data_IF_046160846590
#
_entry.id   IF_046160846590
#
_cell.length_a   1.000
_cell.length_b   1.000
_cell.length_c   1.000
_cell.angle_alpha   90.00
_cell.angle_beta   90.00
_cell.angle_gamma   90.00
#
_symmetry.space_group_name_H-M   'P 1'
#
loop_
_entity.id
_entity.type
_entity.pdbx_description
1 polymer ?
#
# COMPACT_ATOMS: atom_id res chain seq x y z
N UNK A 1 -9.45 4.89 4.55
CA UNK A 1 -8.17 5.26 5.02
C UNK A 1 -8.86 6.60 5.51
N UNK A 2 -8.62 6.56 7.01
CA UNK A 2 -8.87 8.14 7.47
C UNK A 2 -7.81 9.22 8.29
N UNK A 3 -6.75 8.66 8.29
CA UNK A 3 -4.93 9.46 8.75
C UNK A 3 -4.08 8.56 8.10
N UNK A 4 -2.96 9.61 8.60
CA UNK A 4 -1.69 9.40 8.17
C UNK A 4 -1.54 8.01 9.33
N UNK A 5 -1.64 7.59 10.35
CA UNK A 5 -1.35 6.83 11.56
C UNK A 5 -2.26 5.62 11.41
N UNK A 6 -3.75 5.45 10.58
CA UNK A 6 -4.54 4.59 10.23
C UNK A 6 -3.18 4.01 8.81
N UNK A 7 -2.85 4.72 7.81
CA UNK A 7 -1.78 4.43 6.41
C UNK A 7 -0.44 3.61 7.39
N UNK A 8 0.24 3.77 8.28
CA UNK A 8 1.25 3.60 9.11
C UNK A 8 1.01 2.00 9.41
N UNK A 9 -0.62 2.01 10.35
CA UNK A 9 -0.69 0.82 10.95
C UNK A 9 -0.82 -0.21 9.47
N UNK A 10 -1.91 0.30 8.24
CA UNK A 10 -1.55 -0.75 7.23
C UNK A 10 -0.52 -1.04 6.68
N UNK A 11 0.61 -0.21 6.51
CA UNK A 11 2.05 -0.44 6.07
C UNK A 11 2.33 -1.65 6.57
N UNK A 12 2.45 -1.46 8.39
CA UNK A 12 3.02 -2.69 8.81
C UNK A 12 2.42 -3.32 8.82
N UNK A 13 1.30 -3.72 9.03
CA UNK A 13 0.50 -5.06 8.70
C UNK A 13 0.95 -5.94 7.69
N UNK A 14 1.07 -4.91 6.20
CA UNK A 14 1.68 -5.62 5.19
C UNK A 14 3.09 -6.15 4.94
N UNK A 15 3.78 -5.16 6.15
CA UNK A 15 5.15 -6.00 5.81
C UNK A 15 5.72 -6.92 6.88
N UNK A 16 4.66 -6.97 7.31
CA UNK A 16 4.66 -7.94 8.38
C UNK A 16 4.73 -9.60 8.00
N UNK A 17 3.68 -8.92 6.78
CA UNK A 17 2.96 -10.35 6.02
C UNK A 17 3.87 -10.74 5.09
N UNK A 18 4.59 -9.55 4.44
CA UNK A 18 5.60 -10.23 3.73
C UNK A 18 7.28 -10.86 4.16
N UNK A 19 7.60 -10.05 5.34
CA UNK A 19 8.30 -11.05 6.34
C UNK A 19 7.69 -12.63 6.69
N UNK A 20 6.58 -13.00 6.60
CA UNK A 20 6.10 -14.26 6.67
C UNK A 20 6.68 -14.99 5.75
N UNK A 21 5.85 -14.73 4.62
CA UNK A 21 6.21 -14.90 2.96
C UNK A 21 7.69 -14.92 2.64
N UNK A 22 8.54 -13.95 2.90
CA UNK A 22 10.14 -14.54 3.35
C UNK A 22 10.65 -15.60 4.13
N UNK A 23 10.67 -15.54 5.01
CA UNK A 23 10.69 -16.94 5.96
C UNK A 23 10.22 -18.40 4.89
N UNK A 24 9.11 -18.33 5.29
CA UNK A 24 8.62 -19.88 4.40
C UNK A 24 9.01 -19.66 3.00
N UNK A 25 9.40 -18.88 1.98
CA UNK A 25 9.92 -19.67 0.84
C UNK A 25 11.27 -18.97 0.26
N UNK A 26 11.49 -18.66 1.61
CA UNK A 26 13.65 -18.31 1.44
C UNK A 26 13.74 -17.03 0.27
N UNK A 27 12.50 -16.66 -0.45
CA UNK A 27 13.19 -15.50 -1.42
C UNK A 27 11.73 -14.33 -1.01
N UNK A 28 12.09 -13.53 -1.47
CA UNK A 28 11.44 -12.08 -1.44
C UNK A 28 10.01 -12.22 -2.40
N UNK A 29 8.99 -11.45 -2.10
CA UNK A 29 8.14 -11.59 -2.92
C UNK A 29 8.34 -10.75 -4.09
N UNK A 30 7.82 -11.38 -5.31
CA UNK A 30 8.57 -10.30 -7.06
C UNK A 30 7.51 -9.27 -7.12
N UNK A 31 6.31 -8.87 -6.46
CA UNK A 31 5.42 -7.51 -6.08
C UNK A 31 4.79 -7.37 -4.77
N UNK A 32 4.61 -6.60 -3.87
CA UNK A 32 3.97 -6.31 -3.16
C UNK A 32 3.00 -5.30 -3.20
N UNK A 33 1.89 -5.35 -3.21
CA UNK A 33 0.80 -4.65 -3.66
C UNK A 33 -0.07 -4.17 -2.87
N UNK A 34 -0.21 -2.80 -2.67
CA UNK A 34 -1.37 -2.45 -1.52
C UNK A 34 -2.62 -1.46 -2.49
N UNK A 35 -3.84 -2.01 -1.91
CA UNK A 35 -5.01 -1.57 -2.73
C UNK A 35 -5.71 -0.75 -1.94
N UNK A 36 -6.32 0.11 -2.11
CA UNK A 36 -6.84 1.45 -1.04
C UNK A 36 -7.74 2.10 -2.10
N UNK A 37 -9.25 1.95 -1.29
CA UNK A 37 -10.94 2.08 -2.25
C UNK A 37 -10.71 3.63 -2.28
N UNK A 38 -10.53 4.62 -1.21
CA UNK A 38 -10.94 5.80 -0.45
C UNK A 38 -9.51 5.77 0.81
N UNK A 39 -9.25 7.44 0.58
CA UNK A 39 -8.22 7.75 1.45
C UNK A 39 -8.34 8.88 1.55
N UNK A 40 -8.21 9.85 2.77
CA UNK A 40 -8.39 11.45 2.96
C UNK A 40 -6.67 11.50 1.87
N UNK A 41 -6.94 13.35 1.70
CA UNK A 41 -5.44 13.60 1.14
C UNK A 41 -4.30 13.45 2.19
N UNK A 42 -4.25 13.63 3.50
CA UNK A 42 -3.18 13.75 4.12
C UNK A 42 -2.90 11.82 4.36
N UNK A 43 -3.61 10.95 4.19
CA UNK A 43 -3.89 9.57 4.40
C UNK A 43 -3.05 8.95 2.80
N UNK A 44 -2.94 9.50 1.97
CA UNK A 44 -3.12 9.35 0.68
C UNK A 44 -1.21 9.89 0.48
N UNK A 45 -0.91 10.88 0.89
CA UNK A 45 0.36 11.49 0.83
C UNK A 45 1.29 10.27 2.27
N UNK A 46 0.86 10.23 3.19
CA UNK A 46 1.60 9.00 3.61
C UNK A 46 1.13 7.76 2.92
N UNK A 47 0.60 7.34 2.31
CA UNK A 47 0.86 5.92 1.43
C UNK A 47 1.68 5.91 0.46
N UNK A 48 1.62 6.99 -0.27
CA UNK A 48 2.73 7.06 -1.22
C UNK A 48 3.85 6.91 -1.09
N UNK A 49 4.11 7.73 0.01
CA UNK A 49 5.65 7.82 0.82
C UNK A 49 5.73 6.91 1.08
N UNK A 50 5.27 6.31 1.91
CA UNK A 50 5.95 4.56 2.48
C UNK A 50 5.53 3.49 1.41
N UNK A 51 4.70 3.48 0.55
CA UNK A 51 4.81 2.70 -0.67
C UNK A 51 6.03 2.77 -1.20
N UNK A 52 6.78 4.21 -1.50
CA UNK A 52 7.81 4.30 -2.75
C UNK A 52 8.56 4.03 -1.57
N UNK A 53 9.32 3.91 -0.64
CA UNK A 53 9.89 3.53 0.56
C UNK A 53 10.33 2.50 0.87
N UNK A 54 9.39 1.17 0.73
CA UNK A 54 9.23 0.12 1.03
C UNK A 54 9.20 -1.04 -0.60
N UNK A 55 9.03 0.02 -1.60
CA UNK A 55 9.37 -1.19 -3.07
C UNK A 55 7.14 -1.64 -3.01
N UNK A 56 6.71 -1.32 -2.28
CA UNK A 56 5.07 -1.47 -2.43
C UNK A 56 4.23 -0.61 -4.02
N UNK A 57 3.82 -1.36 -4.73
CA UNK A 57 2.63 -0.69 -5.37
C UNK A 57 1.44 -0.20 -4.96
N UNK A 58 1.43 0.96 -5.28
CA UNK A 58 0.02 1.77 -4.51
C UNK A 58 -0.95 1.46 -5.69
N UNK A 59 -2.18 1.65 -5.06
CA UNK A 59 -3.36 1.40 -5.80
C UNK A 59 -4.63 2.00 -5.32
N UNK A 60 -4.95 3.13 -5.76
CA UNK A 60 -6.03 3.91 -5.31
C UNK A 60 -6.91 4.09 -6.47
N UNK A 61 -8.07 3.64 -5.32
CA UNK A 61 -9.65 3.07 -6.36
C UNK A 61 -10.03 4.81 -6.96
N UNK A 62 -9.58 6.03 -6.43
CA UNK A 62 -10.30 7.42 -6.74
C UNK A 62 -9.39 7.71 -7.88
N UNK A 63 -8.55 7.12 -7.89
CA UNK A 63 -7.44 7.02 -9.43
C UNK A 63 -8.08 6.48 -10.90
N UNK A 64 -9.04 5.08 -10.49
CA UNK A 64 -9.21 4.52 -11.51
C UNK A 64 -10.47 4.58 -12.04
N UNK A 65 -11.18 5.94 -11.28
CA UNK A 65 -12.49 6.69 -11.92
C UNK A 65 -12.04 7.16 -13.30
N UNK A 66 -11.09 7.99 -13.13
CA UNK A 66 -10.53 8.78 -14.10
C UNK A 66 -10.05 7.83 -14.94
N UNK A 67 -9.22 7.11 -14.57
CA UNK A 67 -8.91 6.69 -16.14
C UNK A 67 -9.47 5.70 -16.91
N UNK A 68 -10.63 5.43 -16.61
CA UNK A 68 -12.09 4.41 -16.77
C UNK A 68 -13.34 5.06 -17.04
N UNK A 69 -12.99 6.34 -16.57
CA UNK A 69 -13.74 6.93 -17.63
C UNK A 69 -13.62 7.71 -19.30
N UNK A 70 -12.78 7.10 -20.04
CA UNK A 70 -13.03 6.93 -21.24
C UNK A 70 -14.43 6.53 -22.22
#
# INVERSE_FOLDING_TARGET
MKSAEESEREIRKLLERVKIIEEKYGRKPEMIVLSVARATEEAMKTLKNLTEKHGIKLILGKEIEETLAI
#
